data_IF_005592644408
#
_entry.id   IF_005592644408
#
_cell.length_a   1.000
_cell.length_b   1.000
_cell.length_c   1.000
_cell.angle_alpha   90.00
_cell.angle_beta   90.00
_cell.angle_gamma   90.00
#
_symmetry.space_group_name_H-M   'P 1'
#
loop_
_entity.id
_entity.type
_entity.pdbx_description
1 polymer ?
#
# COMPACT_ATOMS: atom_id res chain seq x y z
N UNK A 1 19.45 8.74 -29.17
CA UNK A 1 18.31 9.09 -28.75
C UNK A 1 18.20 10.70 -28.92
N UNK A 2 16.72 11.08 -29.17
CA UNK A 2 16.28 12.37 -29.33
C UNK A 2 15.88 12.70 -28.03
N UNK A 3 16.38 13.84 -27.18
CA UNK A 3 15.69 14.11 -25.74
C UNK A 3 14.78 15.08 -26.09
N UNK A 4 13.62 15.00 -25.36
CA UNK A 4 12.69 15.94 -25.44
C UNK A 4 12.23 17.03 -24.22
N UNK A 5 11.84 17.80 -24.97
CA UNK A 5 12.20 19.20 -23.90
C UNK A 5 10.86 19.06 -22.96
N UNK A 6 10.90 18.93 -21.79
CA UNK A 6 9.53 19.01 -21.19
C UNK A 6 8.94 19.94 -20.79
N UNK A 7 9.75 21.12 -21.14
CA UNK A 7 9.17 22.59 -20.57
C UNK A 7 8.19 22.93 -21.93
N UNK A 8 8.54 22.66 -23.02
CA UNK A 8 7.37 22.78 -23.89
C UNK A 8 6.45 21.76 -24.17
N UNK A 9 6.83 20.30 -23.15
CA UNK A 9 5.66 19.23 -23.37
C UNK A 9 4.56 19.81 -22.67
N UNK A 10 3.43 18.89 -23.16
CA UNK A 10 2.63 18.76 -22.76
C UNK A 10 1.78 17.70 -22.15
N UNK A 11 0.61 17.62 -21.69
CA UNK A 11 -0.29 16.27 -21.75
C UNK A 11 -1.96 16.51 -21.64
N UNK A 12 -2.75 16.24 -22.46
CA UNK A 12 -3.93 16.20 -22.60
C UNK A 12 -5.06 15.03 -22.10
N UNK A 13 -5.65 14.98 -21.71
CA UNK A 13 -6.52 13.78 -21.59
C UNK A 13 -7.79 14.18 -20.21
N UNK A 14 -8.95 13.27 -20.42
CA UNK A 14 -10.06 13.91 -19.84
C UNK A 14 -9.95 12.76 -18.32
N UNK A 15 -9.25 12.07 -18.29
CA UNK A 15 -9.35 11.27 -17.00
C UNK A 15 -8.23 12.26 -16.06
N UNK A 16 -9.18 13.42 -15.81
CA UNK A 16 -8.50 14.42 -14.94
C UNK A 16 -9.14 14.47 -13.73
N UNK A 17 -9.90 13.82 -12.84
CA UNK A 17 -10.29 13.91 -11.56
C UNK A 17 -10.99 14.93 -11.37
N UNK A 18 -12.15 15.65 -11.90
CA UNK A 18 -13.16 16.76 -12.15
C UNK A 18 -14.38 15.98 -11.44
N UNK A 19 -15.06 16.52 -10.50
CA UNK A 19 -15.90 15.93 -9.48
C UNK A 19 -17.28 16.35 -10.51
N UNK A 20 -18.05 15.63 -9.50
CA UNK A 20 -19.29 16.09 -10.30
C UNK A 20 -20.27 17.09 -10.26
N UNK A 21 -21.05 17.54 -11.79
CA UNK A 21 -21.31 19.36 -12.06
C UNK A 21 -20.19 20.41 -11.97
N UNK A 22 -18.60 19.36 -12.05
CA UNK A 22 -17.75 20.21 -12.56
C UNK A 22 -18.30 21.08 -13.98
N UNK A 23 -19.11 20.87 -14.86
CA UNK A 23 -19.72 21.61 -15.80
C UNK A 23 -21.03 21.70 -15.76
N UNK A 24 -22.11 22.02 -16.18
CA UNK A 24 -23.42 21.61 -16.58
C UNK A 24 -23.79 20.56 -17.59
N UNK A 25 -24.41 19.19 -16.70
CA UNK A 25 -24.75 18.13 -16.97
C UNK A 25 -23.31 17.30 -17.55
N UNK A 26 -22.05 18.11 -16.80
CA UNK A 26 -21.30 17.03 -16.47
C UNK A 26 -21.56 16.43 -15.42
N UNK A 27 -20.65 15.11 -15.91
CA UNK A 27 -20.60 13.63 -14.44
C UNK A 27 -19.09 14.24 -14.19
N UNK A 28 -18.99 13.85 -12.94
CA UNK A 28 -17.47 13.22 -12.64
C UNK A 28 -16.78 12.69 -13.62
N UNK A 29 -15.63 12.37 -13.63
CA UNK A 29 -14.35 11.87 -14.43
C UNK A 29 -14.43 10.22 -13.38
N UNK A 30 -14.22 9.51 -14.53
CA UNK A 30 -14.18 7.97 -14.30
C UNK A 30 -12.81 7.70 -13.28
N UNK A 31 -11.66 8.59 -13.61
CA UNK A 31 -10.23 9.23 -13.00
C UNK A 31 -9.71 9.87 -13.09
N UNK A 32 -8.52 9.95 -12.45
CA UNK A 32 -7.79 10.91 -12.34
C UNK A 32 -6.20 10.46 -13.07
N UNK A 33 -6.09 9.28 -13.91
CA UNK A 33 -4.81 9.24 -14.48
C UNK A 33 -4.50 9.72 -15.21
N UNK A 34 -5.06 10.55 -15.73
CA UNK A 34 -4.35 11.57 -17.10
C UNK A 34 -3.45 12.63 -16.26
N UNK A 35 -4.24 13.00 -15.35
CA UNK A 35 -3.51 13.78 -14.63
C UNK A 35 -2.70 13.83 -13.60
N UNK A 36 -2.56 12.36 -12.89
CA UNK A 36 -1.54 11.71 -12.22
C UNK A 36 -0.19 11.55 -12.87
N UNK A 37 -0.39 10.89 -14.63
CA UNK A 37 0.45 10.31 -15.27
C UNK A 37 1.08 12.12 -15.63
N UNK A 38 0.57 13.33 -16.09
CA UNK A 38 1.61 14.13 -16.07
C UNK A 38 2.01 14.29 -14.74
N UNK A 39 1.98 14.69 -13.77
CA UNK A 39 2.22 15.05 -12.54
C UNK A 39 4.16 14.34 -11.97
N UNK A 40 3.06 12.69 -12.65
CA UNK A 40 4.65 11.84 -12.61
C UNK A 40 5.65 12.23 -13.35
N UNK A 41 4.96 12.78 -14.55
CA UNK A 41 6.36 13.05 -15.38
C UNK A 41 7.07 14.30 -15.52
N UNK A 42 6.29 15.42 -14.85
CA UNK A 42 6.51 16.48 -14.30
C UNK A 42 6.50 17.72 -15.89
N UNK A 43 4.73 17.57 -16.31
CA UNK A 43 4.20 18.05 -17.15
C UNK A 43 3.23 18.58 -17.23
N UNK A 44 3.26 19.86 -18.07
CA UNK A 44 1.82 20.53 -17.70
C UNK A 44 1.02 19.88 -18.31
N UNK A 45 -0.57 19.74 -17.41
CA UNK A 45 -1.46 18.85 -17.60
C UNK A 45 -3.00 19.95 -18.28
N UNK A 46 -3.60 19.42 -19.07
CA UNK A 46 -5.32 20.12 -19.30
C UNK A 46 -5.78 19.39 -20.06
N UNK A 47 -7.22 19.54 -19.77
CA UNK A 47 -8.02 18.70 -20.04
C UNK A 47 -8.34 19.20 -21.97
N UNK A 48 -9.10 18.37 -22.44
CA UNK A 48 -9.64 18.49 -23.82
C UNK A 48 -10.14 20.06 -24.05
N UNK A 49 -11.49 20.23 -22.82
CA UNK A 49 -12.10 21.74 -22.69
C UNK A 49 -10.86 22.64 -22.70
N UNK A 50 -10.12 22.47 -21.76
CA UNK A 50 -9.05 23.51 -21.82
C UNK A 50 -8.32 23.46 -22.84
N UNK A 51 -8.06 22.67 -23.41
CA UNK A 51 -7.15 23.01 -24.10
C UNK A 51 -7.64 23.41 -26.12
N UNK A 52 -8.53 22.48 -26.23
CA UNK A 52 -8.81 22.60 -27.66
C UNK A 52 -10.22 23.98 -27.78
N UNK A 53 -10.98 23.85 -26.42
CA UNK A 53 -11.84 24.19 -26.82
C UNK A 53 -11.82 26.42 -25.68
N UNK A 54 -10.72 26.04 -25.30
CA UNK A 54 -10.49 27.21 -24.41
C UNK A 54 -11.14 27.62 -23.22
N UNK A 55 -11.84 26.33 -22.60
CA UNK A 55 -12.30 26.96 -21.95
C UNK A 55 -11.82 26.88 -20.20
N UNK A 56 -12.36 27.44 -18.72
CA UNK A 56 -11.68 28.21 -18.32
C UNK A 56 -11.69 26.24 -17.05
N UNK A 57 -10.64 26.53 -16.64
CA UNK A 57 -10.10 25.12 -16.30
C UNK A 57 -10.89 24.42 -14.67
N UNK A 58 -10.85 23.33 -14.88
CA UNK A 58 -12.61 22.70 -13.79
C UNK A 58 -11.48 22.42 -12.64
N UNK A 59 -12.43 22.82 -11.66
CA UNK A 59 -12.33 22.24 -10.37
C UNK A 59 -11.55 20.58 -10.31
N UNK A 60 -10.44 20.10 -9.45
CA UNK A 60 -10.24 18.62 -9.63
C UNK A 60 -9.50 18.56 -8.27
N UNK A 61 -10.00 17.26 -7.71
CA UNK A 61 -9.12 16.88 -6.22
C UNK A 61 -8.15 15.94 -6.87
N UNK A 62 -6.97 16.12 -6.07
CA UNK A 62 -6.12 15.39 -5.88
C UNK A 62 -5.94 14.18 -4.74
N UNK A 63 -5.35 12.53 -5.02
CA UNK A 63 -5.79 11.45 -4.20
C UNK A 63 -5.41 12.17 -2.47
N UNK A 64 -5.83 12.26 -1.52
CA UNK A 64 -5.77 11.89 -0.62
C UNK A 64 -3.91 11.80 -0.15
N UNK A 65 -4.08 10.32 -0.24
CA UNK A 65 -2.51 9.61 0.04
C UNK A 65 -1.61 10.41 -1.25
N UNK A 66 -0.50 11.00 -0.97
CA UNK A 66 0.70 11.15 -2.10
C UNK A 66 2.06 10.29 -2.08
N UNK A 67 2.10 9.34 -2.70
CA UNK A 67 3.54 8.47 -2.91
C UNK A 67 4.50 9.16 -2.29
N UNK A 68 4.96 10.22 -3.23
CA UNK A 68 6.14 11.59 -2.76
C UNK A 68 6.52 11.84 -1.58
N UNK A 69 5.30 11.97 -1.09
CA UNK A 69 5.32 12.63 0.60
C UNK A 69 5.88 11.49 1.58
N UNK A 70 5.95 10.19 1.20
CA UNK A 70 6.51 9.40 1.74
C UNK A 70 8.01 9.55 2.68
N UNK A 71 8.24 9.68 3.82
CA UNK A 71 9.66 9.91 3.88
C UNK A 71 10.32 8.98 3.86
N UNK A 72 11.78 8.89 3.74
CA UNK A 72 12.63 8.00 4.35
C UNK A 72 12.37 7.43 5.57
N UNK A 73 11.98 5.78 6.17
CA UNK A 73 11.81 5.14 6.85
C UNK A 73 12.86 5.23 8.02
N UNK A 74 12.80 6.06 9.22
CA UNK A 74 14.02 5.93 10.30
C UNK A 74 13.98 5.02 11.13
N UNK A 75 12.72 4.27 11.02
CA UNK A 75 13.36 3.07 12.32
C UNK A 75 12.88 2.11 11.83
N UNK A 76 13.13 1.00 11.79
CA UNK A 76 12.30 -0.43 11.48
C UNK A 76 10.95 -0.79 11.96
N UNK A 77 11.02 -0.46 13.40
CA UNK A 77 9.97 -0.51 14.55
C UNK A 77 10.08 0.33 15.48
N UNK A 78 8.69 0.85 15.87
CA UNK A 78 8.38 1.73 16.48
C UNK A 78 8.13 1.21 17.91
N UNK A 79 8.32 1.67 19.16
CA UNK A 79 9.62 2.55 19.58
C UNK A 79 10.82 1.80 18.88
N UNK A 80 11.65 2.66 18.56
CA UNK A 80 12.85 1.79 17.97
C UNK A 80 14.04 1.22 18.83
N UNK A 81 13.89 1.34 19.90
CA UNK A 81 14.71 0.34 21.16
C UNK A 81 13.67 -1.11 21.42
N UNK A 82 12.86 -1.24 20.16
CA UNK A 82 11.95 -2.72 20.32
C UNK A 82 13.16 -3.98 19.67
N UNK A 83 13.34 -5.10 20.72
CA UNK A 83 13.57 -5.95 20.13
C UNK A 83 13.01 -6.65 19.08
N UNK A 84 13.23 -7.50 17.72
CA UNK A 84 12.57 -8.12 17.27
C UNK A 84 12.03 -8.61 17.39
N UNK A 85 12.85 -9.90 17.91
CA UNK A 85 12.98 -11.27 18.85
C UNK A 85 13.13 -11.23 19.96
N UNK A 86 12.42 -12.53 20.70
CA UNK A 86 13.03 -12.62 22.18
C UNK A 86 14.10 -14.23 22.19
N UNK A 87 14.51 -14.12 23.21
CA UNK A 87 15.14 -15.59 23.80
C UNK A 87 14.15 -16.02 24.54
N UNK A 88 12.71 -15.94 24.51
CA UNK A 88 12.01 -16.96 25.28
C UNK A 88 11.17 -17.79 24.04
N UNK A 89 9.84 -18.35 24.15
CA UNK A 89 8.80 -18.67 23.32
C UNK A 89 7.92 -17.98 23.51
N UNK A 90 7.75 -17.43 22.38
CA UNK A 90 6.60 -16.43 21.76
C UNK A 90 6.06 -16.76 20.93
N UNK A 91 4.75 -16.00 20.45
CA UNK A 91 3.69 -16.33 19.46
C UNK A 91 4.06 -14.12 18.83
N UNK A 92 4.41 -13.84 17.80
CA UNK A 92 4.33 -13.32 16.92
C UNK A 92 2.92 -13.09 16.22
N UNK A 93 2.04 -11.72 16.06
CA UNK A 93 0.62 -11.75 15.45
C UNK A 93 0.97 -11.02 14.71
N UNK A 94 0.78 -11.18 12.96
CA UNK A 94 0.93 -10.07 12.29
C UNK A 94 -0.21 -9.04 11.89
N UNK A 95 -0.54 -8.05 11.78
CA UNK A 95 -2.05 -7.29 12.19
C UNK A 95 -1.36 -5.82 10.37
N UNK A 96 -2.41 -6.29 9.86
CA UNK A 96 -2.37 -5.06 8.34
C UNK A 96 -3.10 -5.94 7.31
N UNK A 97 -3.51 -4.67 6.29
CA UNK A 97 -3.81 -4.71 4.63
C UNK A 97 -3.53 -6.19 4.33
N UNK A 98 -4.15 -6.66 3.56
CA UNK A 98 -3.20 -7.83 2.70
C UNK A 98 -2.25 -6.76 1.28
N UNK A 99 -1.36 -7.35 1.14
CA UNK A 99 -0.46 -6.22 -0.10
C UNK A 99 0.49 -5.43 0.88
N UNK A 100 0.14 -5.33 2.22
CA UNK A 100 1.00 -4.16 2.67
C UNK A 100 2.50 -4.21 3.37
N UNK A 101 3.19 -5.47 2.88
CA UNK A 101 4.55 -5.68 2.86
C UNK A 101 4.56 -7.07 4.05
N UNK A 102 3.39 -7.20 4.79
CA UNK A 102 3.98 -8.15 5.91
C UNK A 102 4.47 -9.51 5.87
N UNK A 103 4.51 -10.67 5.18
CA UNK A 103 4.87 -11.49 4.41
C UNK A 103 6.52 -11.03 3.91
N UNK A 104 6.64 -10.09 3.26
CA UNK A 104 8.26 -10.00 2.95
C UNK A 104 8.95 -9.88 4.24
N UNK A 105 8.41 -8.64 5.45
CA UNK A 105 8.64 -8.43 6.59
C UNK A 105 9.13 -9.51 7.30
N UNK A 106 8.04 -10.49 7.19
CA UNK A 106 8.47 -11.55 8.27
C UNK A 106 9.53 -12.71 7.95
N UNK A 107 8.90 -12.89 6.84
CA UNK A 107 10.49 -13.38 5.99
C UNK A 107 11.78 -12.95 5.76
N UNK A 108 11.66 -11.92 5.87
CA UNK A 108 13.35 -11.04 5.88
C UNK A 108 13.40 -10.85 7.00
N UNK A 109 12.81 -10.97 7.83
CA UNK A 109 13.48 -10.09 9.49
C UNK A 109 13.22 -11.28 10.71
N UNK A 110 12.53 -12.05 10.40
CA UNK A 110 11.41 -13.38 11.50
C UNK A 110 12.10 -14.05 11.01
N UNK A 111 12.06 -14.72 9.82
CA UNK A 111 12.16 -16.47 9.63
C UNK A 111 13.95 -17.01 9.88
N UNK A 112 14.53 -16.10 9.40
CA UNK A 112 15.79 -16.19 9.59
C UNK A 112 16.13 -16.41 11.26
N UNK A 113 15.41 -15.80 12.54
CA UNK A 113 15.60 -16.64 13.85
C UNK A 113 14.78 -17.96 14.04
N UNK A 114 14.56 -18.43 13.25
CA UNK A 114 14.15 -19.56 13.17
C UNK A 114 12.65 -20.05 13.70
N UNK A 115 11.84 -18.83 13.55
CA UNK A 115 10.61 -18.94 13.92
C UNK A 115 9.60 -19.88 13.16
N UNK A 116 8.63 -20.30 13.45
CA UNK A 116 8.06 -21.06 12.64
C UNK A 116 6.58 -20.09 12.23
N UNK A 117 7.18 -19.92 10.89
CA UNK A 117 5.91 -19.27 10.02
C UNK A 117 4.63 -20.27 9.80
N UNK A 118 3.55 -19.17 10.11
CA UNK A 118 2.07 -20.11 10.21
C UNK A 118 1.50 -18.82 9.06
N UNK A 119 0.55 -19.21 7.93
CA UNK A 119 -0.33 -18.61 7.13
C UNK A 119 -0.87 -19.01 6.66
N UNK A 120 -1.94 -18.59 7.19
CA UNK A 120 -3.83 -19.50 6.72
C UNK A 120 -4.18 -20.03 5.25
N UNK A 121 -3.35 -18.53 4.47
CA UNK A 121 -3.72 -19.24 2.78
C UNK A 121 -2.80 -20.22 2.28
N UNK A 122 -1.74 -20.24 2.82
CA UNK A 122 -0.90 -21.39 2.44
C UNK A 122 -1.06 -23.22 3.47
N UNK A 123 -1.68 -22.88 4.30
CA UNK A 123 -2.47 -24.00 5.35
C UNK A 123 -3.46 -24.47 5.29
N UNK A 124 -4.52 -23.42 4.89
CA UNK A 124 -5.63 -23.59 4.28
C UNK A 124 -6.81 -23.23 5.24
N UNK A 125 -7.02 -24.28 6.36
CA UNK A 125 -7.76 -23.94 7.56
C UNK A 125 -7.30 -23.31 8.82
N UNK A 126 -8.05 -22.80 9.26
CA UNK A 126 -8.03 -21.83 10.91
C UNK A 126 -7.55 -23.24 11.55
N UNK A 127 -7.79 -23.75 11.90
CA UNK A 127 -7.65 -24.97 12.96
C UNK A 127 -6.06 -25.87 12.67
N UNK A 128 -5.46 -25.92 11.30
CA UNK A 128 -4.39 -26.54 10.76
C UNK A 128 -3.40 -25.28 11.64
N UNK A 129 -3.69 -24.32 10.85
CA UNK A 129 -2.64 -23.10 11.84
C UNK A 129 -2.68 -23.14 13.07
N UNK A 130 -4.04 -23.26 13.81
CA UNK A 130 -3.72 -23.23 14.96
C UNK A 130 -3.05 -24.65 15.52
N UNK A 131 -3.32 -25.66 14.93
CA UNK A 131 -1.96 -27.07 15.75
C UNK A 131 -0.63 -26.87 15.08
N UNK A 132 -0.88 -26.30 13.81
CA UNK A 132 0.71 -26.54 13.59
C UNK A 132 1.39 -25.48 14.85
N UNK A 133 1.16 -24.10 15.41
CA UNK A 133 1.47 -23.42 16.22
C UNK A 133 1.58 -23.92 17.32
N UNK A 134 0.46 -24.68 17.78
CA UNK A 134 0.41 -25.54 19.54
C UNK A 134 1.76 -26.59 19.19
N UNK A 135 1.73 -27.16 17.94
CA UNK A 135 3.12 -28.39 17.78
C UNK A 135 4.63 -27.59 17.63
N UNK A 136 4.87 -26.09 17.44
CA UNK A 136 6.11 -25.47 17.04
C UNK A 136 6.21 -25.26 19.04
N UNK A 137 5.25 -24.39 19.58
CA UNK A 137 4.95 -24.11 20.94
C UNK A 137 5.45 -24.74 21.81
N UNK A 138 5.03 -26.29 22.00
CA UNK A 138 5.21 -27.39 22.56
C UNK A 138 6.70 -28.37 22.48
N UNK A 139 7.02 -27.92 21.48
CA UNK A 139 8.97 -27.99 20.67
C UNK A 139 10.21 -26.70 21.31
N UNK A 140 8.95 -25.96 22.18
CA UNK A 140 9.45 -24.55 22.76
C UNK A 140 10.19 -23.45 21.23
N UNK A 141 9.59 -23.65 20.34
CA UNK A 141 9.60 -23.40 19.17
C UNK A 141 9.00 -21.77 18.97
N UNK A 142 9.45 -20.93 18.77
CA UNK A 142 8.70 -19.36 18.50
C UNK A 142 7.49 -19.01 17.54
N UNK A 143 6.58 -18.60 17.33
CA UNK A 143 6.12 -18.68 15.93
C UNK A 143 5.48 -17.80 15.44
N UNK A 144 5.60 -17.05 14.37
CA UNK A 144 4.58 -16.25 13.52
C UNK A 144 3.66 -16.56 13.00
N UNK A 145 2.44 -15.73 13.07
CA UNK A 145 1.48 -16.19 12.53
C UNK A 145 0.75 -14.54 11.33
N UNK A 146 0.93 -14.94 10.10
CA UNK A 146 1.36 -14.03 8.83
C UNK A 146 0.10 -14.19 8.46
N UNK A 147 -1.07 -13.86 9.32
CA UNK A 147 -2.60 -13.34 8.46
C UNK A 147 -2.98 -11.72 8.64
N UNK A 148 -4.30 -11.88 8.24
CA UNK A 148 -4.81 -9.77 7.98
C UNK A 148 -4.97 -9.60 9.39
N UNK A 149 -5.15 -10.70 10.07
CA UNK A 149 -5.57 -10.42 11.41
C UNK A 149 -6.42 -8.77 12.47
N UNK A 150 -7.48 -8.04 10.96
CA UNK A 150 -7.65 -7.02 11.77
C UNK A 150 -8.60 -7.13 12.44
N UNK A 151 -9.38 -8.09 12.52
CA UNK A 151 -11.00 -7.60 14.10
C UNK A 151 -10.08 -8.46 15.26
N UNK A 152 -10.79 -8.46 16.20
CA UNK A 152 -9.95 -8.81 18.00
C UNK A 152 -10.11 -10.01 18.02
N UNK A 153 -11.56 -10.47 17.21
CA UNK A 153 -12.06 -12.13 17.84
C UNK A 153 -10.64 -12.75 16.66
N UNK A 154 -10.32 -12.19 15.68
CA UNK A 154 -9.34 -13.27 14.73
C UNK A 154 -7.84 -13.17 15.84
N UNK A 155 -7.85 -12.31 16.37
CA UNK A 155 -6.43 -12.60 17.53
C UNK A 155 -6.36 -12.88 18.51
N UNK A 156 -7.73 -13.23 19.10
CA UNK A 156 -7.66 -14.25 20.24
C UNK A 156 -7.61 -15.43 20.18
#
# INVERSE_FOLDING_TARGET
GIKIDKSKSFYVGDAAGRPDKWRTKAKKDHSSADRLFAVNLGLKFYTPEEYFLGLSKAIYDMPKFEPKSLRSIQSLLEPSTATMTLDKTEVIVMCGLPASGKSWFVKKYIVPHKYEYVNRDEVGTWQKCVKMAELALNKKQSVVIDNTNLDKESRQ
#
